data_IF_215609063793
#
_entry.id   IF_215609063793
#
_cell.length_a   1.000
_cell.length_b   1.000
_cell.length_c   1.000
_cell.angle_alpha   90.00
_cell.angle_beta   90.00
_cell.angle_gamma   90.00
#
_symmetry.space_group_name_H-M   'P 1'
#
loop_
_entity.id
_entity.type
_entity.pdbx_description
1 polymer ?
#
# COMPACT_ATOMS: atom_id res chain seq x y z
N UNK A 1 -16.23 -44.96 0.70
CA UNK A 1 -15.27 -44.19 -0.02
C UNK A 1 -16.44 -43.71 -1.42
N UNK A 2 -16.47 -42.46 -1.35
CA UNK A 2 -17.69 -42.09 -2.64
C UNK A 2 -17.11 -42.48 -3.95
N UNK A 3 -17.86 -43.55 -4.61
CA UNK A 3 -17.77 -43.94 -6.08
C UNK A 3 -17.99 -43.05 -7.05
N UNK A 4 -19.39 -42.48 -6.80
CA UNK A 4 -20.04 -41.56 -7.75
C UNK A 4 -18.89 -40.03 -7.78
N UNK A 5 -18.43 -39.48 -6.38
CA UNK A 5 -17.21 -38.33 -6.88
C UNK A 5 -16.03 -39.08 -7.41
N UNK A 6 -15.42 -40.27 -7.45
CA UNK A 6 -14.42 -40.42 -8.11
C UNK A 6 -14.52 -40.56 -9.68
N UNK A 7 -15.67 -40.76 -10.18
CA UNK A 7 -16.60 -41.38 -11.26
C UNK A 7 -16.25 -39.89 -11.61
N UNK A 8 -17.27 -39.03 -11.11
CA UNK A 8 -17.63 -37.17 -11.58
C UNK A 8 -16.51 -36.81 -11.82
N UNK A 9 -15.10 -36.46 -10.82
CA UNK A 9 -13.81 -36.15 -10.82
C UNK A 9 -12.93 -36.23 -12.03
N UNK A 10 -13.49 -38.09 -12.06
CA UNK A 10 -12.56 -38.79 -13.72
C UNK A 10 -13.32 -37.97 -15.20
N UNK A 11 -14.25 -37.99 -15.01
CA UNK A 11 -15.30 -37.36 -15.88
C UNK A 11 -15.18 -35.65 -16.29
N UNK A 12 -15.04 -35.02 -15.21
CA UNK A 12 -14.62 -33.76 -15.31
C UNK A 12 -13.08 -33.56 -15.49
N UNK A 13 -12.30 -34.13 -15.48
CA UNK A 13 -10.44 -33.92 -15.78
C UNK A 13 -10.45 -34.70 -16.94
N UNK A 14 -11.40 -35.30 -17.64
CA UNK A 14 -10.96 -36.01 -19.27
C UNK A 14 -10.30 -34.78 -20.41
N UNK A 15 -9.31 -35.59 -20.44
CA UNK A 15 -8.82 -34.59 -22.09
C UNK A 15 -9.14 -33.95 -23.18
N UNK A 16 -8.92 -32.64 -23.77
CA UNK A 16 -10.44 -32.14 -24.57
C UNK A 16 -10.78 -33.82 -25.50
N UNK A 17 -10.23 -34.59 -26.02
CA UNK A 17 -10.59 -35.69 -27.05
C UNK A 17 -11.53 -36.45 -25.95
N UNK A 18 -11.90 -36.30 -24.59
CA UNK A 18 -13.14 -37.19 -23.95
C UNK A 18 -14.04 -36.44 -24.00
N UNK A 19 -14.44 -34.85 -24.37
CA UNK A 19 -15.02 -34.01 -23.85
C UNK A 19 -17.02 -34.79 -24.69
N UNK A 20 -16.21 -35.16 -25.59
CA UNK A 20 -17.24 -35.84 -26.87
C UNK A 20 -18.25 -36.55 -26.36
N UNK A 21 -17.94 -37.13 -24.93
CA UNK A 21 -18.37 -38.21 -24.22
C UNK A 21 -19.47 -37.45 -23.22
N UNK A 22 -19.30 -36.25 -22.84
CA UNK A 22 -20.18 -35.52 -21.68
C UNK A 22 -21.95 -35.79 -21.79
N UNK A 23 -22.08 -35.61 -23.41
CA UNK A 23 -23.38 -35.12 -23.70
C UNK A 23 -24.10 -36.67 -24.25
N UNK A 24 -23.11 -38.13 -23.99
CA UNK A 24 -24.21 -39.11 -24.19
C UNK A 24 -24.71 -40.04 -23.21
N UNK A 25 -24.07 -40.05 -21.73
CA UNK A 25 -24.75 -40.41 -20.56
C UNK A 25 -25.32 -39.35 -20.03
N UNK A 26 -26.60 -39.79 -20.36
CA UNK A 26 -27.70 -38.70 -19.05
C UNK A 26 -27.90 -39.49 -18.22
N UNK A 27 -27.60 -40.50 -17.57
CA UNK A 27 -27.56 -40.63 -16.02
C UNK A 27 -27.92 -39.89 -15.14
N UNK A 28 -28.97 -39.45 -14.26
CA UNK A 28 -28.54 -38.48 -13.13
C UNK A 28 -27.52 -38.81 -12.21
N UNK A 29 -26.50 -38.17 -11.82
CA UNK A 29 -25.81 -38.33 -11.03
C UNK A 29 -26.27 -37.93 -9.65
N UNK A 30 -26.34 -38.98 -8.63
CA UNK A 30 -27.03 -38.28 -7.30
C UNK A 30 -25.25 -37.72 -6.93
N UNK A 31 -24.87 -36.69 -6.99
CA UNK A 31 -23.60 -36.17 -5.95
C UNK A 31 -24.12 -34.95 -5.23
N UNK A 32 -23.99 -36.01 -4.19
CA UNK A 32 -24.65 -35.90 -2.78
C UNK A 32 -23.18 -34.08 -2.33
N UNK A 33 -23.39 -33.62 -1.87
CA UNK A 33 -22.71 -32.31 -0.64
C UNK A 33 -21.69 -31.87 -2.26
N UNK A 34 -22.81 -31.40 -3.10
CA UNK A 34 -22.44 -30.36 -4.23
C UNK A 34 -23.61 -29.27 -4.49
N UNK A 35 -22.78 -28.05 -4.16
CA UNK A 35 -24.05 -26.80 -4.29
C UNK A 35 -23.42 -25.80 -5.33
N UNK A 36 -24.28 -25.51 -5.72
CA UNK A 36 -24.07 -24.58 -6.46
C UNK A 36 -24.99 -23.09 -6.37
N UNK A 37 -23.88 -21.74 -5.70
CA UNK A 37 -24.06 -20.83 -5.75
C UNK A 37 -24.25 -19.69 -6.39
N UNK A 38 -25.01 -19.23 -7.43
CA UNK A 38 -24.90 -18.29 -8.20
C UNK A 38 -24.37 -16.91 -7.23
N UNK A 39 -23.49 -16.26 -7.66
CA UNK A 39 -23.27 -14.93 -7.25
C UNK A 39 -24.16 -13.41 -8.39
N UNK A 40 -24.09 -12.37 -8.42
CA UNK A 40 -24.63 -11.68 -9.32
C UNK A 40 -23.13 -10.31 -9.48
N UNK A 41 -22.04 -10.61 -8.18
CA UNK A 41 -20.98 -9.74 -8.71
C UNK A 41 -20.18 -10.47 -7.98
N UNK A 42 -18.58 -9.96 -8.56
CA UNK A 42 -17.36 -10.71 -7.46
C UNK A 42 -17.23 -10.14 -6.47
N UNK A 43 -17.67 -9.34 -6.19
CA UNK A 43 -18.43 -8.67 -4.23
C UNK A 43 -19.24 -9.46 -3.96
N UNK A 44 -20.35 -10.36 -4.15
CA UNK A 44 -21.39 -10.63 -3.74
C UNK A 44 -20.54 -12.47 -3.32
N UNK A 45 -19.47 -12.55 -4.49
CA UNK A 45 -19.08 -13.91 -4.82
C UNK A 45 -17.65 -14.33 -3.70
N UNK A 46 -17.34 -13.30 -3.01
CA UNK A 46 -16.19 -13.32 -2.13
C UNK A 46 -17.09 -12.73 -0.65
N UNK A 47 -18.24 -12.77 -0.21
CA UNK A 47 -18.73 -12.55 0.65
C UNK A 47 -19.57 -13.74 1.09
N UNK A 48 -20.14 -14.06 0.28
CA UNK A 48 -20.87 -15.61 0.02
C UNK A 48 -20.08 -17.02 0.47
N UNK A 49 -18.30 -16.89 -0.17
CA UNK A 49 -17.84 -17.80 -0.26
C UNK A 49 -17.00 -17.45 1.74
N UNK A 50 -16.88 -16.17 1.83
CA UNK A 50 -16.65 -16.01 3.51
C UNK A 50 -17.39 -16.42 4.30
N UNK A 51 -18.75 -16.14 4.08
CA UNK A 51 -19.87 -16.64 5.40
C UNK A 51 -19.57 -18.37 5.29
N UNK A 52 -19.57 -19.44 4.16
CA UNK A 52 -19.48 -20.87 4.21
C UNK A 52 -18.39 -20.88 4.82
N UNK A 53 -17.38 -20.03 4.52
CA UNK A 53 -15.31 -20.59 5.22
C UNK A 53 -15.87 -20.69 6.60
N UNK A 54 -16.17 -19.44 6.79
CA UNK A 54 -16.73 -19.18 8.16
C UNK A 54 -17.66 -19.97 9.34
N UNK A 55 -18.70 -20.13 8.61
CA UNK A 55 -19.63 -21.78 8.87
C UNK A 55 -19.02 -22.92 9.02
N UNK A 56 -17.92 -23.30 8.20
CA UNK A 56 -16.95 -24.41 9.00
C UNK A 56 -15.85 -24.53 9.57
N UNK A 57 -15.52 -23.49 9.68
CA UNK A 57 -14.61 -23.15 10.87
C UNK A 57 -15.22 -23.09 11.91
N UNK A 58 -15.82 -22.46 12.34
CA UNK A 58 -16.88 -22.17 13.41
C UNK A 58 -16.74 -23.59 13.99
N UNK A 59 -17.29 -24.84 13.14
CA UNK A 59 -17.40 -26.03 13.91
C UNK A 59 -16.02 -26.89 14.12
N UNK A 60 -15.71 -26.99 15.89
CA UNK A 60 -14.31 -27.70 16.09
C UNK A 60 -14.01 -28.66 15.49
N UNK A 61 -13.02 -28.81 15.00
CA UNK A 61 -12.12 -30.06 14.10
C UNK A 61 -12.32 -29.75 12.90
N UNK A 62 -12.97 -28.92 12.22
CA UNK A 62 -13.54 -28.54 10.47
C UNK A 62 -12.12 -28.26 10.12
N UNK A 63 -11.94 -28.46 8.78
CA UNK A 63 -10.91 -27.54 7.95
C UNK A 63 -11.69 -27.32 6.70
N UNK A 64 -11.39 -26.17 5.74
CA UNK A 64 -12.36 -25.59 5.01
C UNK A 64 -10.75 -24.91 3.90
N UNK A 65 -11.15 -25.25 2.34
CA UNK A 65 -10.30 -24.59 1.60
C UNK A 65 -10.98 -23.80 0.33
N UNK A 66 -10.06 -22.54 -0.06
CA UNK A 66 -10.94 -21.81 -1.39
C UNK A 66 -9.62 -22.87 -2.44
N UNK A 67 -10.54 -22.79 -3.32
CA UNK A 67 -9.41 -23.47 -4.75
C UNK A 67 -9.99 -22.48 -5.64
N UNK A 68 -9.07 -21.52 -6.23
CA UNK A 68 -9.52 -20.85 -7.17
C UNK A 68 -7.84 -20.38 -8.15
N UNK A 69 -8.13 -20.38 -9.35
CA UNK A 69 -6.98 -19.71 -10.11
C UNK A 69 -7.06 -18.04 -9.99
N UNK A 70 -8.39 -17.37 -10.01
CA UNK A 70 -8.38 -16.26 -9.38
C UNK A 70 -7.76 -15.63 -8.24
N UNK A 71 -6.59 -14.90 -8.29
CA UNK A 71 -5.77 -14.33 -7.82
C UNK A 71 -6.76 -12.90 -6.98
N UNK A 72 -7.69 -12.39 -7.51
CA UNK A 72 -8.29 -11.23 -7.27
C UNK A 72 -9.29 -11.49 -6.31
N UNK A 73 -9.96 -13.08 -6.40
CA UNK A 73 -11.26 -13.29 -5.63
C UNK A 73 -10.48 -13.99 -4.43
N UNK A 74 -9.74 -14.71 -4.71
CA UNK A 74 -8.54 -14.87 -2.97
C UNK A 74 -8.34 -13.81 -2.28
N UNK A 75 -7.81 -12.93 -2.74
CA UNK A 75 -7.40 -11.58 -1.85
C UNK A 75 -8.86 -10.61 -1.13
N UNK A 76 -10.43 -10.70 -2.50
CA UNK A 76 -11.05 -10.40 -1.80
C UNK A 76 -11.59 -11.08 -1.04
N UNK A 77 -11.67 -12.71 -1.12
CA UNK A 77 -12.37 -13.58 0.35
C UNK A 77 -11.30 -13.21 1.95
N UNK A 78 -9.68 -13.36 0.97
CA UNK A 78 -9.06 -13.08 2.64
C UNK A 78 -9.56 -11.83 2.91
N UNK A 79 -9.90 -10.63 2.20
CA UNK A 79 -10.19 -9.58 3.19
C UNK A 79 -11.91 -9.69 3.73
N UNK A 80 -12.85 -10.43 3.43
CA UNK A 80 -13.83 -10.81 3.82
C UNK A 80 -13.80 -11.42 5.03
N UNK A 81 -12.87 -12.23 4.68
CA UNK A 81 -12.54 -13.03 6.14
C UNK A 81 -12.23 -12.23 7.53
N UNK A 82 -11.07 -11.34 7.50
CA UNK A 82 -10.80 -10.37 8.17
C UNK A 82 -11.76 -9.93 9.10
N UNK A 83 -12.37 -9.63 8.43
CA UNK A 83 -13.35 -9.22 9.22
C UNK A 83 -14.29 -10.35 10.20
N UNK A 84 -14.10 -11.26 10.38
CA UNK A 84 -14.90 -12.37 11.36
C UNK A 84 -13.50 -12.73 12.20
N UNK A 85 -12.30 -12.04 11.75
CA UNK A 85 -10.91 -12.21 12.59
C UNK A 85 -10.54 -13.56 12.06
N UNK A 86 -10.59 -13.87 11.23
CA UNK A 86 -10.11 -15.16 9.98
C UNK A 86 -8.83 -14.68 9.62
N UNK A 87 -7.58 -15.11 9.67
CA UNK A 87 -6.55 -15.44 9.01
C UNK A 87 -6.09 -16.63 8.07
N UNK A 88 -6.93 -16.34 6.67
CA UNK A 88 -6.22 -17.76 5.86
C UNK A 88 -5.11 -17.76 5.68
N UNK A 89 -4.61 -18.92 5.37
CA UNK A 89 -3.58 -19.21 4.80
C UNK A 89 -3.50 -19.25 3.39
N UNK A 90 -2.59 -18.81 2.48
CA UNK A 90 -2.65 -18.46 1.27
C UNK A 90 -1.51 -18.71 0.60
N UNK A 91 -1.56 -20.29 -0.36
CA UNK A 91 -0.55 -21.12 -0.63
C UNK A 91 0.49 -20.18 -1.39
N UNK A 92 -0.19 -19.22 -2.45
CA UNK A 92 0.76 -18.05 -3.21
C UNK A 92 1.13 -16.84 -2.74
N UNK A 93 0.25 -16.99 -1.13
CA UNK A 93 1.47 -15.66 -1.12
C UNK A 93 0.92 -14.24 -1.47
N UNK A 94 1.42 -13.33 -0.90
CA UNK A 94 1.44 -11.70 -1.29
C UNK A 94 2.18 -11.03 -1.97
N UNK A 95 1.46 -10.82 -3.08
CA UNK A 95 2.67 -10.23 -3.99
C UNK A 95 3.52 -9.26 -3.19
N UNK A 96 4.58 -9.45 -3.27
CA UNK A 96 5.88 -8.38 -2.56
C UNK A 96 5.55 -6.36 -2.63
N UNK A 97 5.18 -6.53 -4.95
CA UNK A 97 4.95 -4.98 -4.96
C UNK A 97 3.77 -4.32 -4.37
N UNK A 98 3.04 -5.19 -3.58
CA UNK A 98 1.74 -4.77 -2.92
C UNK A 98 2.00 -4.27 -1.22
N UNK A 99 2.80 -4.47 -1.19
CA UNK A 99 3.31 -4.96 0.57
C UNK A 99 3.13 -3.12 0.78
N UNK A 100 2.84 -2.67 2.02
CA UNK A 100 3.29 -1.14 2.05
C UNK A 100 4.60 -0.58 1.71
N UNK A 101 6.05 -1.50 2.59
CA UNK A 101 6.93 -1.04 2.19
C UNK A 101 7.74 -1.12 0.82
N UNK A 102 6.86 -2.19 -0.06
CA UNK A 102 7.17 -1.68 -1.85
C UNK A 102 6.66 -0.90 -2.41
N UNK A 103 5.11 -0.67 -1.72
CA UNK A 103 4.85 0.72 -2.41
C UNK A 103 4.90 1.96 -2.21
N UNK A 104 5.73 1.86 -0.83
CA UNK A 104 6.50 3.21 -0.75
C UNK A 104 7.76 3.52 -1.43
N UNK A 105 8.58 2.63 -1.54
CA UNK A 105 9.76 2.47 -1.74
C UNK A 105 9.36 3.17 -3.50
N UNK A 106 8.49 2.54 -4.13
CA UNK A 106 8.11 2.98 -5.66
C UNK A 106 7.65 4.41 -5.66
N UNK A 107 6.97 4.92 -4.53
CA UNK A 107 6.51 6.37 -4.68
C UNK A 107 7.57 7.11 -4.20
N UNK A 108 8.61 6.60 -3.55
CA UNK A 108 9.93 7.32 -3.33
C UNK A 108 10.67 7.58 -4.61
N UNK A 109 10.69 6.53 -5.19
CA UNK A 109 11.64 6.65 -6.46
C UNK A 109 10.78 7.54 -8.02
N UNK A 110 9.57 6.96 -7.80
CA UNK A 110 8.46 8.36 -8.78
C UNK A 110 8.96 9.44 -8.53
N UNK A 111 8.73 9.72 -6.81
CA UNK A 111 8.94 11.00 -6.88
C UNK A 111 10.24 12.02 -6.74
N UNK A 112 11.77 11.30 -6.88
CA UNK A 112 12.36 11.71 -6.93
C UNK A 112 12.54 12.05 -8.86
N UNK A 113 12.30 10.92 -9.76
CA UNK A 113 12.36 10.88 -11.21
C UNK A 113 11.23 11.74 -11.58
N UNK A 114 10.32 12.34 -10.68
CA UNK A 114 9.60 13.21 -11.07
C UNK A 114 9.79 15.10 -10.45
N UNK A 115 10.98 14.81 -10.04
CA UNK A 115 11.52 15.99 -9.04
C UNK A 115 10.79 16.67 -8.24
N UNK A 116 10.27 15.82 -7.44
CA UNK A 116 9.42 16.15 -5.84
C UNK A 116 7.86 17.25 -6.75
N UNK A 117 7.51 16.49 -7.98
CA UNK A 117 6.53 16.97 -8.43
C UNK A 117 4.86 16.87 -7.27
N UNK A 118 3.97 17.78 -7.06
CA UNK A 118 3.39 17.96 -6.32
C UNK A 118 2.54 16.51 -6.14
N UNK A 119 1.84 16.16 -7.04
CA UNK A 119 1.15 14.60 -6.78
C UNK A 119 1.98 13.44 -6.28
N UNK A 120 3.55 13.45 -6.90
CA UNK A 120 4.15 12.33 -6.34
C UNK A 120 4.84 12.67 -4.82
N UNK A 121 5.22 14.17 -4.72
CA UNK A 121 5.26 14.40 -3.00
C UNK A 121 4.39 14.18 -2.04
N UNK A 122 3.33 14.08 -2.58
CA UNK A 122 2.24 14.02 -1.65
C UNK A 122 1.59 12.87 -1.51
N UNK A 123 2.07 11.61 -2.43
CA UNK A 123 1.43 10.55 -2.23
C UNK A 123 3.03 9.48 -1.37
N UNK A 124 4.24 10.23 -1.27
CA UNK A 124 5.01 9.88 -0.44
C UNK A 124 4.60 10.24 1.02
N UNK A 125 4.33 11.64 1.48
CA UNK A 125 4.33 11.82 2.63
C UNK A 125 2.69 11.66 3.27
N UNK A 126 2.27 11.52 2.49
CA UNK A 126 0.70 10.64 3.09
C UNK A 126 0.42 9.38 3.26
N UNK A 127 1.54 8.50 2.77
CA UNK A 127 1.92 7.56 3.04
C UNK A 127 1.64 6.67 4.55
N UNK A 128 1.34 5.46 5.05
CA UNK A 128 1.30 5.26 6.10
C UNK A 128 2.32 5.12 7.10
N UNK A 129 3.43 5.05 6.52
CA UNK A 129 5.29 4.80 6.87
C UNK A 129 5.91 6.18 6.98
N UNK A 130 5.21 6.98 5.95
CA UNK A 130 5.94 8.54 6.28
C UNK A 130 5.85 9.33 7.81
N UNK A 131 6.74 9.32 8.12
CA UNK A 131 7.00 10.01 9.75
C UNK A 131 8.18 11.29 9.63
N UNK A 132 9.62 11.31 8.84
CA UNK A 132 9.88 12.43 8.84
C UNK A 132 11.13 12.42 10.33
N UNK A 133 11.16 11.75 10.81
CA UNK A 133 11.57 12.24 12.43
C UNK A 133 10.48 12.63 13.37
N UNK A 134 9.15 11.95 12.94
CA UNK A 134 8.44 12.51 13.58
C UNK A 134 6.90 11.59 13.72
N UNK A 135 5.77 11.73 14.89
CA UNK A 135 4.83 11.10 14.38
C UNK A 135 4.15 10.85 13.43
N UNK A 136 3.40 9.66 12.63
CA UNK A 136 3.15 9.45 10.93
C UNK A 136 1.82 10.53 10.99
N UNK A 137 1.36 10.61 12.58
CA UNK A 137 0.25 11.90 12.33
C UNK A 137 0.49 12.84 12.32
N UNK A 138 1.37 13.35 12.73
CA UNK A 138 2.79 15.25 12.68
C UNK A 138 2.71 15.69 11.49
N UNK A 139 3.74 14.30 11.17
CA UNK A 139 3.90 14.34 9.17
C UNK A 139 2.64 14.34 8.26
N UNK A 140 1.82 13.57 8.47
CA UNK A 140 0.38 14.20 7.55
C UNK A 140 -0.05 15.50 7.94
N UNK A 141 -0.02 15.74 9.29
CA UNK A 141 -0.94 17.60 9.44
C UNK A 141 0.03 18.01 8.76
N UNK A 142 1.65 17.95 8.48
CA UNK A 142 2.75 19.35 7.71
C UNK A 142 2.03 19.02 6.39
N UNK A 143 1.98 17.90 5.99
CA UNK A 143 2.08 17.53 4.69
C UNK A 143 0.49 18.36 4.39
N UNK A 144 -0.38 17.78 4.79
CA UNK A 144 -1.75 18.61 4.17
C UNK A 144 -1.55 20.04 4.44
N UNK A 145 -0.78 20.65 5.73
CA UNK A 145 -0.29 22.24 5.69
C UNK A 145 0.39 22.39 4.17
N UNK A 146 1.37 22.25 4.03
CA UNK A 146 2.04 21.82 2.70
C UNK A 146 1.43 22.17 1.30
N UNK A 147 0.52 21.30 1.57
CA UNK A 147 -0.31 20.99 0.13
C UNK A 147 -1.52 22.06 0.09
N UNK A 148 -2.28 22.66 1.01
CA UNK A 148 -3.03 23.69 0.75
C UNK A 148 -2.64 25.21 0.62
N UNK A 149 -0.74 25.04 1.55
CA UNK A 149 -0.32 26.58 0.99
C UNK A 149 0.84 26.85 -0.15
N UNK A 150 1.36 25.56 -1.01
CA UNK A 150 1.70 25.95 -1.77
C UNK A 150 1.38 25.04 -3.34
N UNK A 151 0.85 23.49 -2.76
CA UNK A 151 0.75 23.13 -4.05
C UNK A 151 -0.82 22.21 -4.43
N UNK A 152 -1.74 23.21 -4.23
CA UNK A 152 -2.94 23.13 -4.38
C UNK A 152 -3.34 24.59 -5.55
N UNK A 153 -2.60 25.27 -5.61
CA UNK A 153 -2.15 26.54 -6.91
C UNK A 153 -1.52 25.83 -7.76
N UNK A 154 -0.57 26.85 -8.74
CA UNK A 154 0.14 26.62 -10.14
C UNK A 154 1.67 25.72 -9.38
N UNK A 155 1.57 24.47 -10.19
CA UNK A 155 2.67 23.70 -9.48
C UNK A 155 4.27 24.62 -9.54
N UNK A 156 5.05 24.32 -8.28
CA UNK A 156 6.40 25.09 -8.09
C UNK A 156 7.01 24.25 -9.22
N UNK A 157 8.30 25.33 -9.08
CA UNK A 157 9.67 24.58 -10.40
C UNK A 157 9.60 23.45 -9.42
N UNK A 158 10.46 22.38 -10.36
CA UNK A 158 10.89 21.54 -10.22
C UNK A 158 11.80 21.38 -8.80
N UNK A 159 12.01 20.23 -8.13
CA UNK A 159 12.60 20.14 -6.87
C UNK A 159 12.62 20.79 -5.41
N UNK A 160 13.54 20.95 -4.73
CA UNK A 160 13.73 21.53 -3.61
C UNK A 160 13.50 22.85 -3.58
N UNK A 161 14.59 23.42 -4.32
CA UNK A 161 14.69 24.72 -5.05
C UNK A 161 12.91 25.56 -5.35
N UNK A 162 12.47 24.91 -6.21
CA UNK A 162 10.85 25.25 -6.40
C UNK A 162 10.13 25.29 -5.44
N UNK A 163 9.88 24.03 -4.55
CA UNK A 163 9.47 24.46 -3.29
C UNK A 163 9.76 26.07 -2.43
N UNK A 164 11.30 25.68 -2.18
CA UNK A 164 11.70 27.23 -1.68
C UNK A 164 11.36 28.43 -1.73
N UNK A 165 11.38 28.38 -2.99
CA UNK A 165 10.64 29.53 -3.90
C UNK A 165 9.78 29.97 -3.82
N UNK A 166 8.69 28.69 -4.07
CA UNK A 166 7.57 28.49 -3.84
C UNK A 166 6.98 29.47 -2.47
N UNK A 167 7.79 28.73 -1.14
CA UNK A 167 7.12 29.21 -0.10
C UNK A 167 7.38 30.95 0.17
N UNK A 168 8.90 31.20 0.01
CA UNK A 168 9.24 32.69 -0.22
C UNK A 168 8.01 33.57 -0.69
N UNK A 169 7.64 33.25 -1.82
CA UNK A 169 6.78 33.91 -2.83
C UNK A 169 5.34 34.08 -1.81
N UNK A 170 4.68 32.80 -1.41
CA UNK A 170 3.50 32.95 -0.40
C UNK A 170 4.48 33.59 1.03
N UNK A 171 5.17 33.37 1.61
CA UNK A 171 5.40 34.59 2.86
C UNK A 171 5.54 35.99 2.24
N UNK A 172 5.91 36.34 1.31
CA UNK A 172 5.88 37.70 1.15
C UNK A 172 4.62 38.42 0.44
N UNK A 173 3.79 37.73 -0.15
CA UNK A 173 2.13 37.90 -0.49
C UNK A 173 1.94 38.23 0.58
N UNK A 174 2.05 37.34 2.13
CA UNK A 174 1.35 37.07 3.13
C UNK A 174 1.61 38.91 3.94
N UNK A 175 2.74 39.11 4.03
CA UNK A 175 3.17 40.02 4.88
C UNK A 175 2.98 41.58 4.00
N UNK A 176 2.52 41.65 2.70
CA UNK A 176 1.23 42.51 1.72
C UNK A 176 0.90 43.32 2.84
N UNK A 177 0.58 44.28 2.91
CA UNK A 177 -0.54 44.99 3.60
C UNK A 177 -1.93 45.04 3.39
N UNK A 178 -2.23 44.33 2.51
CA UNK A 178 -3.36 44.50 1.58
C UNK A 178 -4.25 42.72 2.55
N UNK A 179 -3.71 41.61 2.68
CA UNK A 179 -4.15 40.80 3.23
C UNK A 179 -4.30 40.63 4.66
N UNK A 180 -5.76 40.76 5.21
CA UNK A 180 -5.85 40.06 6.70
C UNK A 180 -5.18 39.11 7.03
N UNK A 181 -4.52 38.71 8.16
CA UNK A 181 -3.76 38.11 8.57
C UNK A 181 -5.02 36.96 9.05
N UNK A 182 -4.92 35.93 8.34
CA UNK A 182 -5.78 34.39 8.56
C UNK A 182 -4.64 33.97 9.83
N UNK A 183 -4.64 34.10 11.60
CA UNK A 183 -3.88 33.17 12.18
C UNK A 183 -3.97 32.10 11.72
N UNK A 184 -2.58 31.24 11.46
CA UNK A 184 -2.26 30.25 11.57
C UNK A 184 -2.37 28.93 13.12
N UNK A 185 -2.82 27.98 12.74
CA UNK A 185 -3.58 27.53 13.57
C UNK A 185 -2.57 27.17 14.76
N UNK A 186 -2.72 27.97 15.94
CA UNK A 186 -1.99 27.57 17.36
C UNK A 186 -1.17 26.58 17.54
N UNK A 187 -1.43 25.38 16.95
CA UNK A 187 -1.02 24.32 17.52
C UNK A 187 -0.19 23.14 16.64
N UNK A 188 0.35 23.48 15.83
CA UNK A 188 1.87 23.40 14.80
C UNK A 188 3.09 23.05 15.44
N UNK A 189 3.84 21.96 15.78
CA UNK A 189 5.22 22.52 16.58
C UNK A 189 6.03 23.15 15.68
N UNK A 190 5.81 22.63 14.60
CA UNK A 190 7.20 23.03 13.09
C UNK A 190 6.53 23.94 11.71
N UNK A 191 7.05 25.12 11.56
CA UNK A 191 6.46 25.78 10.25
C UNK A 191 6.93 25.26 9.09
N UNK A 192 6.52 25.30 7.85
CA UNK A 192 6.33 24.76 6.82
C UNK A 192 8.28 24.65 5.81
N UNK A 193 8.80 26.04 6.56
CA UNK A 193 10.23 25.80 5.73
C UNK A 193 11.24 24.79 6.52
N UNK A 194 10.96 24.46 7.90
CA UNK A 194 11.64 23.09 8.35
C UNK A 194 11.19 22.20 8.19
N UNK A 195 9.99 21.64 7.76
CA UNK A 195 8.82 20.40 7.14
C UNK A 195 9.88 20.61 5.74
N UNK A 196 10.14 21.42 4.70
CA UNK A 196 10.43 21.14 3.70
C UNK A 196 12.66 20.83 3.78
N UNK A 197 12.83 21.51 4.89
CA UNK A 197 14.27 21.56 5.15
C UNK A 197 14.26 19.32 5.20
N UNK A 198 13.50 19.37 6.28
CA UNK A 198 13.33 17.83 6.77
C UNK A 198 13.25 16.93 5.16
N UNK A 199 12.23 17.19 4.22
CA UNK A 199 11.86 16.58 3.19
C UNK A 199 13.11 16.60 2.20
N UNK A 200 13.87 17.72 1.80
CA UNK A 200 15.45 18.09 1.28
C UNK A 200 16.47 16.66 2.03
N UNK A 201 16.31 16.95 3.29
CA UNK A 201 17.57 16.15 3.96
C UNK A 201 17.40 14.77 3.63
N UNK A 202 15.68 14.41 3.72
CA UNK A 202 15.46 12.44 3.39
C UNK A 202 15.55 12.43 2.08
N UNK A 203 15.32 13.32 0.94
CA UNK A 203 15.36 13.24 -0.46
C UNK A 203 16.91 13.49 -0.88
N UNK A 204 18.04 14.02 -0.07
CA UNK A 204 19.21 14.33 -0.62
C UNK A 204 19.90 13.17 -1.53
N UNK A 205 20.07 12.03 -0.64
CA UNK A 205 20.63 11.29 -1.81
C UNK A 205 19.83 10.84 -2.87
N UNK A 206 19.14 10.80 -3.15
CA UNK A 206 18.73 10.75 -4.46
C UNK A 206 18.54 12.17 -5.55
N UNK A 207 18.33 12.73 -5.12
CA UNK A 207 18.22 13.98 -5.79
C UNK A 207 19.58 14.48 -6.35
N UNK A 208 20.58 14.55 -5.86
CA UNK A 208 21.71 14.52 -5.50
C UNK A 208 22.46 13.94 -6.61
N UNK A 209 21.59 12.99 -7.71
CA UNK A 209 22.57 12.18 -8.39
C UNK A 209 22.77 13.18 -9.88
N UNK A 210 23.79 12.65 -10.02
CA UNK A 210 23.96 12.86 -11.25
C UNK A 210 24.77 12.23 -12.35
N UNK A 211 23.78 12.26 -13.85
CA UNK A 211 24.31 11.07 -14.75
C UNK A 211 23.74 9.48 -13.87
N UNK A 212 24.66 8.88 -14.79
CA UNK A 212 24.37 7.37 -14.38
C UNK A 212 25.10 7.02 -12.99
N UNK A 213 24.34 5.87 -12.49
CA UNK A 213 24.99 5.18 -11.47
C UNK A 213 24.98 3.98 -11.53
N UNK A 214 26.22 3.19 -10.89
CA UNK A 214 25.36 1.36 -11.01
C UNK A 214 24.32 1.22 -9.90
N UNK A 215 23.55 0.19 -10.46
CA UNK A 215 21.93 -0.23 -9.59
C UNK A 215 22.44 -0.57 -8.09
N UNK A 216 23.41 -1.05 -7.66
CA UNK A 216 23.65 -1.47 -6.60
C UNK A 216 23.60 0.14 -5.54
N UNK A 217 24.86 0.84 -6.26
CA UNK A 217 24.55 2.54 -5.56
C UNK A 217 22.86 3.10 -5.32
N UNK A 218 22.54 2.69 -6.69
CA UNK A 218 20.69 3.43 -6.54
C UNK A 218 19.98 2.99 -5.58
N UNK A 219 20.14 1.73 -5.30
CA UNK A 219 19.53 0.80 -4.45
C UNK A 219 19.52 1.45 -2.96
N UNK A 220 21.14 1.38 -2.39
CA UNK A 220 21.87 1.95 -1.03
C UNK A 220 20.91 3.25 -1.00
N UNK A 221 20.99 4.34 -1.73
CA UNK A 221 20.14 5.47 -1.84
C UNK A 221 18.92 6.01 -1.48
N UNK A 222 18.08 4.47 -2.30
CA UNK A 222 16.67 4.53 -2.31
C UNK A 222 16.71 3.82 -1.00
N UNK A 223 17.12 2.73 -0.27
CA UNK A 223 16.85 2.58 1.14
C UNK A 223 16.97 3.61 1.88
N UNK A 224 18.39 4.21 1.60
CA UNK A 224 18.96 5.24 3.13
C UNK A 224 17.79 6.53 2.91
N UNK A 225 16.47 6.60 1.80
CA UNK A 225 15.81 7.69 1.47
C UNK A 225 14.74 7.26 1.91
N UNK A 226 14.31 6.10 2.09
CA UNK A 226 13.24 5.18 2.47
C UNK A 226 13.03 5.15 3.78
N UNK A 227 14.71 5.17 4.84
CA UNK A 227 14.56 4.86 5.78
C UNK A 227 14.63 5.77 6.41
N UNK A 228 15.31 7.08 6.22
CA UNK A 228 15.05 8.57 6.34
C UNK A 228 13.72 9.47 6.37
N UNK A 229 13.02 9.06 5.51
CA UNK A 229 11.34 9.37 5.24
C UNK A 229 10.45 8.44 6.46
N UNK A 230 10.63 6.84 6.84
CA UNK A 230 9.79 6.12 7.70
C UNK A 230 10.35 6.82 9.19
N UNK A 231 11.44 6.81 9.20
CA UNK A 231 12.09 7.28 10.39
C UNK A 231 11.15 8.08 11.55
N UNK A 232 10.88 7.51 12.87
CA UNK A 232 10.03 8.10 13.88
C UNK A 232 11.28 9.05 15.04
N UNK A 233 10.24 10.06 15.48
CA UNK A 233 10.84 10.46 16.77
C UNK A 233 12.03 10.23 17.76
N UNK A 234 10.84 8.47 17.97
CA UNK A 234 11.70 7.42 19.21
C UNK A 234 12.67 6.82 18.13
N UNK A 235 12.77 6.46 17.29
CA UNK A 235 13.92 6.14 16.87
C UNK A 235 14.94 6.84 16.46
N UNK A 236 15.08 8.20 16.07
CA UNK A 236 16.21 9.22 16.13
C UNK A 236 16.58 9.89 17.70
N UNK A 237 15.65 9.80 19.04
CA UNK A 237 16.39 9.84 20.15
C UNK A 237 16.29 8.67 20.83
N UNK A 238 16.34 6.92 20.34
CA UNK A 238 17.22 6.26 20.71
C UNK A 238 18.41 6.24 21.09
N UNK A 239 18.83 5.61 22.60
CA UNK A 239 20.25 5.72 22.95
C UNK A 239 21.06 5.00 21.89
N UNK A 240 22.79 5.50 21.96
CA UNK A 240 23.57 5.21 21.32
C UNK A 240 23.79 3.61 21.20
N UNK A 241 23.83 3.18 22.45
CA UNK A 241 24.13 1.96 22.80
C UNK A 241 23.55 0.51 21.96
N UNK A 242 21.87 1.31 21.58
CA UNK A 242 20.51 0.06 20.58
C UNK A 242 21.18 0.19 19.23
N UNK A 243 20.88 -0.59 18.71
CA UNK A 243 21.00 -0.85 16.65
C UNK A 243 20.41 0.27 16.40
N UNK A 244 20.92 1.41 16.00
CA UNK A 244 19.90 2.12 15.28
C UNK A 244 19.35 1.50 13.93
N UNK A 245 17.92 1.74 13.82
CA UNK A 245 17.29 1.15 12.78
C UNK A 245 16.44 1.90 12.08
N UNK A 246 17.05 3.42 11.66
CA UNK A 246 15.99 4.75 11.70
C UNK A 246 15.16 3.89 10.16
N UNK A 247 13.57 4.28 10.59
CA UNK A 247 12.74 3.58 9.85
C UNK A 247 12.43 1.84 9.66
N UNK A 248 12.98 1.47 10.94
CA UNK A 248 12.30 0.12 11.51
C UNK A 248 10.82 -0.77 11.20
N UNK A 249 9.95 0.38 10.61
CA UNK A 249 8.47 0.02 10.51
C UNK A 249 8.39 -0.11 8.90
N UNK A 250 9.73 -0.18 8.07
CA UNK A 250 9.58 -0.36 6.19
C UNK A 250 10.06 -1.81 6.62
N UNK A 251 10.35 -2.22 7.29
CA UNK A 251 11.17 -3.83 7.61
C UNK A 251 10.49 -4.42 8.56
#
# INVERSE_FOLDING_TARGET
>A
RDRGRELMLREVLLPEQGIAHWGQDSRPRDIDRLSILPAQDQQQEAQAIALILRDVVSEAGKTCALVTPDRALAQRVGTELLRFGIHADDSAGESLSQTPAAVFLRLIATAAEAQLSPVALLSVLKHPLAALGRTPGDCHASARRLERLLLRGPAPAPGIAGLKAALREYTDKKHAPDHGASADAPDEPEGPAAFIARIERAFDPLLSIEGAIPLPELLERLIHTAEALAATADELDAPEEEPRHPGARLW
#
